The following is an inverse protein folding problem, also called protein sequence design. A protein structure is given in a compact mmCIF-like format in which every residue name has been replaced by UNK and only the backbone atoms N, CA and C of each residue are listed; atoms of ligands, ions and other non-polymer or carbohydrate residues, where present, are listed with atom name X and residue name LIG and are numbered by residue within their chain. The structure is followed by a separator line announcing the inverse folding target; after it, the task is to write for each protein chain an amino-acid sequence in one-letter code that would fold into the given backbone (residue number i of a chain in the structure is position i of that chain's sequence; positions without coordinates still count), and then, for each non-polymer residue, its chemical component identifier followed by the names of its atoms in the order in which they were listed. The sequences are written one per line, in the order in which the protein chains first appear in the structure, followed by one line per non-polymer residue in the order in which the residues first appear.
data_IF_356414098516
#
_entry.id   IF_356414098516
#
_cell.length_a   1.000
_cell.length_b   1.000
_cell.length_c   1.000
_cell.angle_alpha   90.00
_cell.angle_beta   90.00
_cell.angle_gamma   90.00
#
_symmetry.space_group_name_H-M   'P 1'
#
loop_
_entity.id
_entity.type
_entity.pdbx_description
1 polymer ?
#
# COMPACT_ATOMS: atom_id res chain seq x y z
N UNK A 1 8.00 11.84 3.14
CA UNK A 1 6.53 11.79 2.21
C UNK A 1 6.35 10.19 2.08
N UNK A 2 5.71 9.04 3.22
CA UNK A 2 5.77 7.66 3.28
C UNK A 2 4.04 7.44 2.55
N UNK A 3 3.99 6.13 1.83
CA UNK A 3 2.51 5.65 1.49
C UNK A 3 2.87 4.67 1.96
N UNK A 4 1.49 3.75 2.34
CA UNK A 4 1.05 2.52 2.18
C UNK A 4 0.62 1.87 1.27
N UNK A 5 1.23 0.99 0.60
CA UNK A 5 0.60 0.35 -0.54
C UNK A 5 -0.05 -0.90 -0.42
N UNK A 6 -0.92 -1.29 -0.88
CA UNK A 6 -1.42 -2.49 -0.95
C UNK A 6 -1.54 -3.24 -2.56
N UNK A 7 -1.61 -4.54 -2.31
CA UNK A 7 -1.22 -4.80 -3.57
C UNK A 7 -2.21 -6.52 -3.12
N UNK A 8 -2.16 -7.08 -4.90
CA UNK A 8 -2.88 -8.39 -4.92
C UNK A 8 -1.98 -9.25 -6.35
N UNK A 9 -1.76 -9.96 -5.91
CA UNK A 9 -1.79 -10.90 -7.45
C UNK A 9 -2.59 -11.75 -8.02
N UNK A 10 -2.55 -11.02 -8.85
CA UNK A 10 -3.91 -11.64 -10.26
C UNK A 10 -3.46 -12.88 -10.70
N UNK A 11 -2.32 -14.12 -10.06
CA UNK A 11 -2.63 -15.33 -10.40
C UNK A 11 -3.23 -15.90 -9.34
N UNK A 12 -2.48 -15.68 -7.76
CA UNK A 12 -2.45 -16.73 -6.64
C UNK A 12 -3.97 -16.06 -5.76
N UNK A 13 -3.96 -14.66 -6.06
CA UNK A 13 -4.62 -13.96 -5.00
C UNK A 13 -3.47 -13.11 -3.71
N UNK A 14 -2.54 -13.52 -3.72
CA UNK A 14 -1.79 -13.04 -2.44
C UNK A 14 -1.98 -11.80 -2.30
N UNK A 15 -2.33 -11.64 -0.87
CA UNK A 15 -2.05 -9.79 -0.72
C UNK A 15 -1.24 -9.65 0.36
N UNK A 16 -0.01 -8.14 -0.01
CA UNK A 16 0.30 -7.97 1.00
C UNK A 16 0.15 -6.57 0.60
N UNK A 17 1.55 -5.71 1.85
CA UNK A 17 1.31 -4.37 1.57
C UNK A 17 2.99 -3.67 1.60
N UNK A 18 3.41 -2.29 1.31
CA UNK A 18 4.46 -2.12 1.35
C UNK A 18 4.61 -0.41 1.61
N UNK A 19 5.82 -0.20 2.86
CA UNK A 19 5.52 1.29 2.56
C UNK A 19 6.90 1.31 1.58
N UNK A 20 6.06 2.63 0.92
CA UNK A 20 6.91 3.66 0.07
C UNK A 20 7.19 4.43 0.12
N UNK A 21 8.39 5.32 -0.23
CA UNK A 21 8.81 7.06 -0.01
C UNK A 21 8.44 7.29 -1.75
N UNK A 22 8.23 6.98 -2.78
CA UNK A 22 7.46 6.78 -4.16
C UNK A 22 6.60 5.50 -4.41
N UNK A 23 5.32 6.09 -5.00
CA UNK A 23 4.61 4.79 -5.27
C UNK A 23 4.94 4.79 -6.76
N UNK A 24 5.52 5.60 -8.06
CA UNK A 24 5.68 5.07 -9.09
C UNK A 24 7.47 4.14 -9.29
N UNK A 25 8.28 4.42 -8.04
CA UNK A 25 9.40 3.94 -7.81
C UNK A 25 9.05 2.21 -7.69
N UNK A 26 8.01 1.85 -6.37
CA UNK A 26 8.07 1.00 -5.76
C UNK A 26 7.02 0.06 -7.00
N UNK A 27 6.14 0.33 -8.39
CA UNK A 27 5.62 -0.14 -8.77
C UNK A 27 6.09 -0.21 -10.20
N UNK A 28 7.34 0.07 -10.21
CA UNK A 28 8.62 -0.43 -11.42
C UNK A 28 9.21 -1.57 -10.57
N UNK A 29 9.82 -1.42 -9.30
CA UNK A 29 10.09 -2.25 -8.68
C UNK A 29 9.44 -3.54 -8.59
N UNK A 30 8.20 -3.40 -8.26
CA UNK A 30 7.36 -4.59 -8.20
C UNK A 30 6.71 -5.44 -9.51
N UNK A 31 6.89 -4.50 -10.89
CA UNK A 31 6.67 -5.02 -11.95
C UNK A 31 7.51 -6.22 -12.52
N UNK A 32 9.17 -5.60 -11.75
CA UNK A 32 10.14 -6.89 -12.49
C UNK A 32 10.31 -7.94 -11.19
N UNK A 33 10.04 -7.62 -10.24
CA UNK A 33 10.47 -8.73 -9.11
C UNK A 33 9.03 -9.41 -9.05
N UNK A 34 7.72 -9.00 -8.87
CA UNK A 34 7.03 -10.05 -9.31
C UNK A 34 6.03 -10.07 -7.76
N UNK A 35 5.06 -11.43 -7.73
CA UNK A 35 4.22 -11.68 -6.64
C UNK A 35 5.75 -12.31 -5.89
N UNK A 36 5.85 -11.69 -4.24
CA UNK A 36 6.90 -12.16 -3.26
C UNK A 36 6.49 -13.71 -2.82
N UNK A 37 5.27 -14.59 -3.01
CA UNK A 37 5.15 -15.96 -3.24
C UNK A 37 5.74 -16.95 -4.61
N UNK A 38 6.71 -15.72 -5.18
CA UNK A 38 7.64 -16.21 -6.42
C UNK A 38 6.57 -17.26 -6.92
N UNK A 39 4.96 -16.52 -7.53
CA UNK A 39 4.47 -17.51 -8.45
C UNK A 39 5.16 -17.15 -9.74
N UNK A 40 5.47 -17.91 -10.61
CA UNK A 40 6.32 -18.28 -11.86
C UNK A 40 5.56 -17.10 -13.08
N UNK A 41 4.69 -16.13 -12.62
CA UNK A 41 4.15 -14.99 -13.34
C UNK A 41 4.49 -13.50 -12.92
N UNK A 42 5.89 -13.10 -13.01
CA UNK A 42 6.42 -11.67 -12.97
C UNK A 42 5.73 -10.69 -13.48
N UNK A 43 5.31 -9.81 -13.09
CA UNK A 43 4.68 -8.46 -13.45
C UNK A 43 3.00 -8.76 -13.94
N UNK A 44 2.47 -9.58 -12.95
CA UNK A 44 1.03 -9.15 -12.86
C UNK A 44 0.81 -9.22 -11.66
N UNK A 45 0.50 -7.91 -11.18
CA UNK A 45 0.00 -7.64 -9.49
C UNK A 45 -0.48 -6.11 -10.15
N UNK A 46 -1.91 -5.70 -9.08
CA UNK A 46 -2.53 -5.21 -8.79
C UNK A 46 -2.43 -4.27 -7.80
N UNK A 47 -1.92 -2.62 -7.82
CA UNK A 47 -2.33 -2.42 -7.08
C UNK A 47 -3.69 -1.94 -6.79
N UNK A 48 -4.40 -2.70 -5.34
CA UNK A 48 -5.70 -2.11 -4.73
C UNK A 48 -6.36 -0.96 -3.98
N UNK A 49 -5.08 -0.66 -3.34
CA UNK A 49 -5.14 0.61 -2.57
C UNK A 49 -4.26 1.44 -2.18
N UNK A 50 -3.58 2.74 -1.66
CA UNK A 50 -2.81 3.53 -1.59
C UNK A 50 -2.94 4.26 -0.31
N UNK A 51 -2.32 4.55 0.44
CA UNK A 51 -2.42 5.78 1.35
C UNK A 51 -1.26 6.54 1.57
N UNK A 52 -1.29 7.59 2.20
CA UNK A 52 -0.77 8.26 3.08
C UNK A 52 -0.33 8.20 4.36
N UNK A 53 1.30 7.69 4.85
CA UNK A 53 1.22 7.11 6.02
C UNK A 53 0.85 8.37 7.03
N UNK A 54 0.68 9.69 6.86
CA UNK A 54 0.70 10.67 7.47
C UNK A 54 -1.23 10.50 7.96
N UNK A 55 -1.98 10.34 7.14
CA UNK A 55 -3.38 9.68 7.10
C UNK A 55 -3.77 8.75 8.13
N UNK A 56 -2.87 7.96 7.89
CA UNK A 56 -3.20 6.46 8.65
C UNK A 56 -3.15 7.04 10.26
N UNK A 57 -2.14 7.44 10.36
CA UNK A 57 -1.74 8.31 11.97
C UNK A 57 -2.83 9.07 12.44
N UNK A 58 -2.97 10.13 11.50
CA UNK A 58 -4.38 10.97 11.84
C UNK A 58 -5.60 10.00 12.24
N UNK A 59 -6.23 8.82 11.15
CA UNK A 59 -6.76 8.30 11.25
C UNK A 59 -7.31 7.36 12.68
N UNK A 60 -6.13 6.89 12.91
CA UNK A 60 -5.73 5.88 14.45
C UNK A 60 -5.75 7.09 15.52
N UNK A 61 -5.19 8.07 15.27
CA UNK A 61 -5.51 9.15 16.51
C UNK A 61 -6.63 9.68 16.49
N UNK A 62 -7.92 9.88 15.27
CA UNK A 62 -9.23 10.34 15.25
C UNK A 62 -9.88 9.10 16.09
N UNK A 63 -9.68 8.01 15.44
CA UNK A 63 -10.55 6.75 16.18
C UNK A 63 -10.13 6.47 17.86
N UNK A 64 -8.80 6.51 18.51
CA UNK A 64 -7.99 6.30 19.61
C UNK A 64 -9.30 7.30 20.54
N UNK A 65 -9.79 8.78 19.82
CA UNK A 65 -10.02 9.64 20.21
C UNK A 65 -8.84 10.61 20.80
N UNK A 66 -7.60 10.62 20.42
CA UNK A 66 -7.01 11.77 20.60
C UNK A 66 -7.03 12.99 19.76
N UNK A 67 -8.15 13.43 18.78
CA UNK A 67 -8.25 13.92 18.27
C UNK A 67 -9.53 14.68 17.50
N UNK A 68 -9.72 15.77 18.06
CA UNK A 68 -11.28 16.19 17.64
C UNK A 68 -10.97 16.95 16.45
N UNK A 69 -12.06 15.90 15.59
CA UNK A 69 -11.94 17.08 13.92
C UNK A 69 -13.30 18.03 14.01
N UNK A 70 -12.64 19.60 13.83
CA UNK A 70 -13.57 20.38 13.67
C UNK A 70 -14.51 20.72 12.56
N UNK A 71 -14.92 20.41 11.78
CA UNK A 71 -15.53 20.66 10.76
C UNK A 71 -16.50 21.98 10.75
N UNK A 72 -15.42 23.06 9.68
CA UNK A 72 -15.99 23.93 9.51
C UNK A 72 -16.73 23.97 8.62
#
# INVERSE_FOLDING_TARGET
MKYLLHFECDYCGYKWQISANSIIDTLEDLRETGCPKNCSNAGTIKLTKHEFKEDLVASEMIHEGFAKVEVF
#
